data_IF_309567861726
#
_entry.id   IF_309567861726
#
_cell.length_a   1.000
_cell.length_b   1.000
_cell.length_c   1.000
_cell.angle_alpha   90.00
_cell.angle_beta   90.00
_cell.angle_gamma   90.00
#
_symmetry.space_group_name_H-M   'P 1'
#
loop_
_entity.id
_entity.type
_entity.pdbx_description
1 polymer ?
#
# COMPACT_ATOMS: atom_id res chain seq x y z
N UNK A 1 1.09 17.36 -4.57
CA UNK A 1 1.20 17.34 -5.84
C UNK A 1 2.97 17.68 -6.24
N UNK A 2 3.75 18.86 -5.60
CA UNK A 2 4.78 19.19 -5.56
C UNK A 2 5.76 18.17 -5.05
N UNK A 3 5.69 17.74 -4.10
CA UNK A 3 5.94 16.45 -3.34
C UNK A 3 6.54 15.52 -4.64
N UNK A 4 5.17 14.97 -5.27
CA UNK A 4 5.21 13.89 -5.98
C UNK A 4 6.18 14.06 -7.49
N UNK A 5 5.57 15.36 -7.75
CA UNK A 5 7.23 15.76 -8.99
C UNK A 5 8.28 15.60 -8.68
N UNK A 6 8.80 15.66 -7.13
CA UNK A 6 9.69 15.71 -7.21
C UNK A 6 10.69 14.44 -6.63
N UNK A 7 9.32 14.17 -6.58
CA UNK A 7 10.07 12.20 -6.11
C UNK A 7 10.08 11.32 -7.49
N UNK A 8 9.61 11.89 -8.24
CA UNK A 8 9.76 11.91 -9.95
C UNK A 8 10.92 12.01 -10.51
N UNK A 9 11.49 13.85 -10.14
CA UNK A 9 12.40 13.69 -10.55
C UNK A 9 13.72 13.02 -10.29
N UNK A 10 13.33 11.84 -9.42
CA UNK A 10 14.88 11.59 -8.80
C UNK A 10 14.91 9.92 -10.02
N UNK A 11 14.42 10.02 -11.02
CA UNK A 11 13.88 9.27 -11.72
C UNK A 11 13.51 7.50 -11.12
N UNK A 12 12.56 7.74 -10.82
CA UNK A 12 11.29 6.58 -10.04
C UNK A 12 10.67 6.59 -11.33
N UNK A 13 10.52 5.22 -11.50
CA UNK A 13 9.84 4.90 -12.80
C UNK A 13 8.37 4.76 -12.01
N UNK A 14 7.85 4.59 -10.67
CA UNK A 14 6.79 4.80 -10.00
C UNK A 14 6.58 5.84 -8.98
N UNK A 15 5.65 6.20 -9.26
CA UNK A 15 5.42 6.61 -7.99
C UNK A 15 4.32 6.53 -7.19
N UNK A 16 4.41 6.10 -5.48
CA UNK A 16 3.22 6.19 -4.83
C UNK A 16 2.78 7.36 -4.01
N UNK A 17 1.40 7.00 -4.23
CA UNK A 17 0.52 8.28 -3.91
C UNK A 17 -0.64 7.97 -2.05
N UNK A 18 -0.80 8.60 -1.49
CA UNK A 18 -1.63 8.49 -0.61
C UNK A 18 -3.03 8.55 -1.51
N UNK A 19 -3.59 7.41 -1.69
CA UNK A 19 -4.84 6.96 -2.81
C UNK A 19 -6.31 7.07 -1.93
N UNK A 20 -6.35 7.36 -0.68
CA UNK A 20 -7.26 7.79 0.63
C UNK A 20 -8.14 8.54 -0.11
N UNK A 21 -9.09 8.60 0.44
CA UNK A 21 -10.24 10.23 0.17
C UNK A 21 -10.41 11.04 1.28
N UNK A 22 -9.18 11.10 2.05
CA UNK A 22 -8.61 11.73 2.96
C UNK A 22 -8.21 13.16 2.53
N UNK A 23 -8.51 14.43 3.09
CA UNK A 23 -8.07 15.62 2.67
C UNK A 23 -6.47 15.88 2.91
N UNK A 24 -6.21 16.34 1.39
CA UNK A 24 -4.38 16.38 1.50
C UNK A 24 -4.39 18.24 2.28
N UNK A 25 -2.43 18.15 2.80
CA UNK A 25 -2.27 18.84 3.11
C UNK A 25 -2.39 20.31 1.93
N UNK A 26 -2.21 19.66 0.41
CA UNK A 26 -2.20 21.13 -0.48
C UNK A 26 -3.81 21.64 -0.89
N UNK A 27 -5.21 20.57 -0.39
CA UNK A 27 -6.37 21.17 -0.89
C UNK A 27 -6.61 20.23 -2.26
N UNK A 28 -5.82 19.55 -2.84
CA UNK A 28 -6.08 19.46 -3.96
C UNK A 28 -6.59 17.53 -4.27
N UNK A 29 -7.39 17.33 -4.44
CA UNK A 29 -8.25 15.84 -4.79
C UNK A 29 -7.47 14.79 -4.95
N UNK A 30 -7.33 13.84 -5.02
CA UNK A 30 -6.68 12.68 -5.79
C UNK A 30 -6.43 12.51 -6.90
N UNK A 31 -7.78 12.92 -8.03
CA UNK A 31 -8.00 13.23 -9.35
C UNK A 31 -7.34 14.28 -9.80
N UNK A 32 -6.87 15.14 -9.06
CA UNK A 32 -6.23 16.74 -9.59
C UNK A 32 -4.89 16.63 -9.00
N UNK A 33 -4.29 15.62 -8.39
CA UNK A 33 -2.74 15.38 -7.89
C UNK A 33 -2.27 14.51 -9.13
N UNK A 34 -3.02 13.22 -9.66
CA UNK A 34 -2.77 12.40 -10.46
C UNK A 34 -2.74 13.15 -11.72
N UNK A 35 -3.74 13.92 -12.54
CA UNK A 35 -3.55 14.74 -13.23
C UNK A 35 -2.46 15.49 -13.57
N UNK A 36 -2.36 16.38 -12.42
CA UNK A 36 -1.04 17.35 -12.39
C UNK A 36 0.37 16.15 -12.43
N UNK A 37 0.58 15.44 -11.72
CA UNK A 37 1.64 14.58 -12.08
C UNK A 37 1.69 14.11 -13.49
N UNK A 38 0.58 13.51 -14.00
CA UNK A 38 0.52 13.37 -15.29
C UNK A 38 1.23 14.40 -16.85
N UNK A 39 0.89 15.76 -16.08
CA UNK A 39 0.97 16.22 -17.17
C UNK A 39 2.25 16.81 -16.58
N UNK A 40 3.29 16.71 -15.31
CA UNK A 40 4.88 17.16 -15.35
C UNK A 40 5.66 16.26 -15.99
N UNK A 41 5.06 15.08 -15.42
CA UNK A 41 5.89 13.66 -15.69
C UNK A 41 4.83 12.61 -16.19
N UNK A 42 4.55 12.87 -17.48
CA UNK A 42 4.17 11.84 -18.78
C UNK A 42 4.36 10.60 -18.31
N UNK A 43 6.08 10.09 -18.13
CA UNK A 43 6.67 9.18 -18.04
C UNK A 43 6.53 7.81 -17.09
N UNK A 44 5.77 8.63 -15.75
CA UNK A 44 6.04 7.83 -14.90
C UNK A 44 4.61 7.30 -14.53
N UNK A 45 4.35 6.06 -14.06
CA UNK A 45 3.44 4.92 -13.31
C UNK A 45 3.06 5.99 -12.20
N UNK A 46 1.93 5.90 -11.80
CA UNK A 46 0.87 6.13 -10.71
C UNK A 46 0.60 4.82 -9.71
N UNK A 47 0.97 4.79 -8.72
CA UNK A 47 -0.19 4.10 -7.49
C UNK A 47 -0.44 4.56 -6.45
N UNK A 48 -0.96 3.97 -6.58
CA UNK A 48 -2.55 4.64 -5.17
C UNK A 48 -2.41 3.73 -3.98
N UNK A 49 -1.51 4.33 -2.78
CA UNK A 49 -2.21 3.52 -1.67
C UNK A 49 -3.09 3.71 -1.06
N UNK A 50 -4.09 2.48 -0.96
CA UNK A 50 -5.61 2.47 -0.36
C UNK A 50 -5.34 2.13 1.06
N UNK A 51 -6.25 2.31 1.69
CA UNK A 51 -7.25 2.08 2.86
C UNK A 51 -8.14 1.25 2.86
N UNK A 52 -8.89 1.45 2.01
CA UNK A 52 -10.32 0.64 1.52
C UNK A 52 -10.83 0.30 0.34
N UNK A 53 -11.80 -0.53 -0.16
CA UNK A 53 -12.34 -0.37 -1.47
C UNK A 53 -12.77 0.40 -2.16
N UNK A 54 -12.74 1.41 -1.09
CA UNK A 54 -13.93 2.74 -1.90
C UNK A 54 -12.82 3.66 -2.07
N UNK A 55 -11.46 3.61 -1.11
CA UNK A 55 -10.49 4.42 -1.59
C UNK A 55 -9.38 3.80 -2.99
N UNK A 56 -9.86 2.19 -3.48
CA UNK A 56 -9.48 1.86 -4.67
C UNK A 56 -10.25 2.04 -5.61
N UNK A 57 -11.58 2.04 -5.47
CA UNK A 57 -12.54 2.62 -6.45
C UNK A 57 -12.04 4.07 -7.11
N UNK A 58 -11.62 5.10 -6.22
CA UNK A 58 -11.64 6.14 -5.73
C UNK A 58 -10.20 6.62 -6.91
N UNK A 59 -9.07 6.01 -5.95
CA UNK A 59 -7.75 6.05 -7.44
C UNK A 59 -7.99 5.46 -8.43
N UNK A 60 -8.37 4.22 -9.04
CA UNK A 60 -9.20 3.72 -10.55
C UNK A 60 -10.20 4.82 -11.30
N UNK A 61 -10.94 5.22 -10.64
CA UNK A 61 -11.66 6.46 -11.25
C UNK A 61 -10.64 7.54 -11.58
N UNK A 62 -9.54 8.08 -10.57
CA UNK A 62 -8.68 9.13 -10.75
C UNK A 62 -7.85 8.47 -12.00
N UNK A 63 -7.69 7.43 -12.16
CA UNK A 63 -6.67 7.15 -13.29
C UNK A 63 -5.14 6.72 -13.00
N UNK A 64 -5.30 6.03 -11.72
CA UNK A 64 -3.58 5.56 -11.94
C UNK A 64 -3.26 4.32 -12.21
N UNK A 65 -2.17 4.13 -12.37
CA UNK A 65 -1.89 3.06 -13.57
C UNK A 65 -1.92 1.31 -12.12
N UNK A 66 -1.74 1.73 -10.87
CA UNK A 66 -1.20 0.97 -9.70
C UNK A 66 -1.85 1.32 -8.35
N UNK A 67 -2.94 -0.06 -7.74
CA UNK A 67 -3.60 0.01 -6.95
C UNK A 67 -2.47 -0.56 -5.96
N UNK A 68 -2.44 -0.26 -4.47
CA UNK A 68 -2.04 -0.53 -3.38
C UNK A 68 -2.68 -0.52 -2.05
N UNK A 69 -2.44 -1.73 -1.07
CA UNK A 69 -3.29 -2.41 -0.11
C UNK A 69 -2.20 -1.66 0.89
N UNK A 70 -1.71 -0.56 1.07
CA UNK A 70 -0.52 -0.18 2.24
C UNK A 70 -1.34 0.49 3.33
N UNK A 71 -2.29 1.06 3.19
CA UNK A 71 -3.20 1.80 3.75
C UNK A 71 -4.36 1.10 5.15
N UNK A 72 -4.08 -0.19 4.38
CA UNK A 72 -5.12 -1.16 5.01
C UNK A 72 -5.04 -0.91 6.86
N UNK A 73 -6.34 -0.45 7.46
CA UNK A 73 -5.67 -0.67 9.16
C UNK A 73 -5.41 0.70 9.44
N UNK A 74 -5.19 1.49 8.81
CA UNK A 74 -4.27 2.68 9.41
C UNK A 74 -5.07 4.20 9.16
N UNK A 75 -6.02 3.98 8.55
CA UNK A 75 -7.39 5.08 7.88
C UNK A 75 -8.52 5.51 8.70
N UNK A 76 -8.27 4.07 9.53
CA UNK A 76 -9.71 4.17 10.58
C UNK A 76 -11.08 3.66 9.92
N UNK A 77 -10.72 3.53 8.76
CA UNK A 77 -12.11 2.79 7.45
C UNK A 77 -12.23 1.19 8.17
N UNK A 78 -11.11 0.20 7.94
CA UNK A 78 -11.09 -0.84 8.35
C UNK A 78 -10.08 -1.42 9.67
N UNK A 79 -10.11 -2.58 10.00
CA UNK A 79 -9.68 -2.92 11.16
C UNK A 79 -8.47 -2.94 10.87
N UNK A 80 -7.08 -3.10 11.74
CA UNK A 80 -6.04 -3.32 11.92
C UNK A 80 -5.89 -4.88 12.06
N UNK A 81 -5.50 -5.62 10.81
CA UNK A 81 -5.22 -7.41 10.65
C UNK A 81 -3.43 -7.54 11.29
N UNK A 82 -3.74 -8.35 11.71
CA UNK A 82 -1.76 -9.19 12.29
C UNK A 82 -1.21 -9.71 11.21
N UNK A 83 -1.92 -9.60 10.15
CA UNK A 83 -1.29 -10.20 8.64
C UNK A 83 -2.36 -9.35 7.35
N UNK A 84 -1.63 -9.80 6.38
CA UNK A 84 -2.53 -8.56 4.89
C UNK A 84 -3.74 -9.15 5.45
N UNK A 85 -4.79 -7.63 4.59
CA UNK A 85 -5.80 -7.70 4.89
C UNK A 85 -6.64 -8.48 3.61
N UNK A 86 -7.03 -9.56 3.70
CA UNK A 86 -6.62 -10.25 2.57
C UNK A 86 -8.22 -10.71 1.88
N UNK A 87 -8.98 -10.03 3.05
CA UNK A 87 -10.59 -9.85 2.38
C UNK A 87 -10.32 -8.45 1.62
N UNK A 88 -9.58 -7.52 2.47
CA UNK A 88 -9.52 -6.50 0.82
C UNK A 88 -8.96 -6.91 -0.33
N UNK A 89 -7.83 -7.48 0.32
CA UNK A 89 -7.07 -7.93 -1.04
C UNK A 89 -8.36 -8.71 -2.25
N UNK A 90 -9.05 -9.89 -2.00
CA UNK A 90 -9.89 -10.08 -2.78
C UNK A 90 -11.30 -9.27 -3.53
N UNK A 91 -11.84 -8.26 -2.58
CA UNK A 91 -12.71 -7.41 -2.88
C UNK A 91 -11.91 -6.48 -4.11
N UNK A 92 -10.48 -5.73 -3.55
CA UNK A 92 -9.91 -5.02 -4.49
C UNK A 92 -10.01 -6.07 -6.02
N UNK A 93 -9.04 -7.24 -6.02
CA UNK A 93 -8.91 -8.09 -6.89
C UNK A 93 -10.42 -8.02 -8.15
N UNK A 94 -11.52 -8.20 -7.17
CA UNK A 94 -12.91 -8.22 -7.61
C UNK A 94 -13.14 -7.41 -8.98
N UNK A 95 -12.64 -5.66 -8.50
CA UNK A 95 -12.65 -4.62 -9.40
C UNK A 95 -11.73 -4.17 -10.01
N UNK A 96 -10.48 -4.31 -9.79
CA UNK A 96 -9.37 -4.37 -9.85
C UNK A 96 -9.41 -4.10 -11.18
N UNK A 97 -9.22 -3.32 -12.66
CA UNK A 97 -8.85 -2.87 -14.25
C UNK A 97 -6.95 -2.75 -14.13
N UNK A 98 -6.59 -2.49 -13.44
CA UNK A 98 -4.79 -2.38 -12.79
C UNK A 98 -4.50 -3.01 -12.03
N UNK A 99 -3.15 -3.21 -12.12
CA UNK A 99 -2.74 -4.51 -11.45
C UNK A 99 -2.36 -3.68 -9.75
N UNK A 100 -2.84 -4.72 -9.13
CA UNK A 100 -3.01 -4.95 -7.33
C UNK A 100 -1.58 -5.30 -6.70
N UNK A 101 -0.98 -4.43 -6.12
CA UNK A 101 -0.06 -4.66 -5.35
C UNK A 101 -0.26 -4.66 -3.65
N UNK A 102 -0.37 -5.59 -3.53
CA UNK A 102 -0.21 -6.04 -1.41
C UNK A 102 0.98 -5.65 -1.22
N UNK A 103 0.81 -4.58 -0.23
CA UNK A 103 1.28 -4.14 1.02
C UNK A 103 1.30 -3.98 2.29
N UNK A 104 1.86 -4.27 3.36
CA UNK A 104 1.32 -3.99 4.28
C UNK A 104 0.92 -5.24 5.54
N UNK A 105 2.01 -5.46 6.47
CA UNK A 105 2.21 -6.53 7.29
C UNK A 105 2.43 -8.11 7.01
N UNK A 106 2.67 -8.11 5.66
CA UNK A 106 3.71 -9.28 5.29
C UNK A 106 4.74 -9.56 6.03
N UNK A 107 4.30 -10.84 6.48
CA UNK A 107 5.76 -11.06 7.63
C UNK A 107 6.21 -12.54 7.56
N UNK A 108 5.42 -13.20 7.03
CA UNK A 108 6.18 -14.58 6.13
C UNK A 108 5.60 -15.43 4.55
N UNK A 109 6.57 -15.97 4.26
CA UNK A 109 6.59 -16.53 2.71
C UNK A 109 5.15 -17.18 2.62
N UNK A 110 4.47 -17.70 3.85
CA UNK A 110 2.78 -18.32 3.96
C UNK A 110 1.87 -17.14 3.43
N UNK A 111 2.12 -15.99 4.18
CA UNK A 111 0.95 -14.99 3.83
C UNK A 111 1.33 -14.21 2.31
N UNK A 112 3.15 -14.24 1.79
CA UNK A 112 3.00 -13.57 0.71
C UNK A 112 2.35 -14.62 -0.35
N UNK A 113 2.51 -15.86 -0.18
CA UNK A 113 1.57 -16.47 -1.14
C UNK A 113 0.34 -16.55 -1.34
N UNK A 114 -0.39 -16.59 0.41
CA UNK A 114 -1.50 -16.46 -0.01
C UNK A 114 -1.91 -14.61 -0.72
N UNK A 115 -1.37 -13.79 -0.53
CA UNK A 115 -1.82 -12.36 -1.17
C UNK A 115 -1.67 -12.86 -2.57
N UNK A 116 -0.91 -13.47 -2.88
CA UNK A 116 -0.84 -13.84 -4.24
C UNK A 116 -1.92 -14.70 -4.39
N UNK A 117 -2.48 -15.68 -4.14
CA UNK A 117 -3.36 -16.53 -4.56
C UNK A 117 -4.83 -15.41 -4.22
N UNK A 118 -5.46 -14.67 -3.90
CA UNK A 118 -6.06 -14.24 -3.39
C UNK A 118 -6.25 -12.92 -4.49
N UNK A 119 -5.28 -12.77 -5.49
CA UNK A 119 -5.39 -12.09 -7.05
C UNK A 119 -4.69 -10.79 -6.75
N UNK A 120 -3.84 -10.71 -5.95
CA UNK A 120 -2.07 -9.66 -6.14
C UNK A 120 -1.16 -10.24 -7.46
N UNK A 121 -1.43 -9.16 -8.21
CA UNK A 121 0.09 -8.87 -8.68
C UNK A 121 0.82 -9.26 -8.47
N UNK A 122 1.57 -8.18 -7.40
CA UNK A 122 2.67 -8.48 -6.95
C UNK A 122 2.42 -8.30 -5.36
N UNK A 123 3.61 -8.31 -4.37
CA UNK A 123 3.84 -8.25 -3.37
C UNK A 123 4.85 -7.69 -2.15
N UNK A 124 4.65 -6.68 -1.09
CA UNK A 124 5.85 -6.22 -1.44
C UNK A 124 5.83 -6.48 0.39
N UNK A 125 6.99 -6.63 0.96
CA UNK A 125 7.57 -7.44 2.19
C UNK A 125 8.30 -6.31 2.56
N UNK A 126 7.97 -5.49 3.51
CA UNK A 126 8.96 -4.50 4.15
C UNK A 126 9.68 -5.23 5.49
N UNK A 127 9.24 -4.94 6.72
CA UNK A 127 9.46 -4.89 8.26
C UNK A 127 10.38 -6.70 8.20
N UNK A 128 9.75 -7.59 7.36
CA UNK A 128 9.58 -8.70 7.76
C UNK A 128 11.45 -9.27 7.10
N UNK A 129 11.78 -8.44 6.00
CA UNK A 129 12.88 -8.14 5.69
C UNK A 129 14.16 -7.44 6.15
N UNK A 130 13.76 -5.97 5.99
CA UNK A 130 14.47 -4.95 6.20
C UNK A 130 14.27 -4.15 7.73
N UNK A 131 13.72 -4.89 8.67
CA UNK A 131 13.96 -4.53 10.03
C UNK A 131 14.53 -5.53 11.47
N UNK A 132 15.53 -5.45 11.01
CA UNK A 132 16.25 -6.75 11.95
C UNK A 132 15.58 -6.47 13.67
N UNK A 133 15.66 -5.43 14.24
CA UNK A 133 15.23 -4.99 15.41
C UNK A 133 13.85 -5.47 15.58
N UNK A 134 12.66 -5.61 14.58
CA UNK A 134 11.57 -6.12 14.84
C UNK A 134 11.48 -7.57 14.80
N UNK A 135 12.16 -8.30 13.94
CA UNK A 135 12.26 -9.83 13.34
C UNK A 135 13.17 -9.96 14.91
N UNK A 136 13.87 -9.56 15.51
CA UNK A 136 14.58 -10.18 16.34
C UNK A 136 13.46 -10.07 17.66
N UNK A 137 12.67 -9.04 18.02
CA UNK A 137 12.09 -9.23 18.40
C UNK A 137 10.67 -10.07 18.81
N UNK A 138 10.35 -10.58 17.46
CA UNK A 138 9.57 -11.48 16.61
C UNK A 138 9.83 -12.86 17.04
N UNK A 139 11.51 -13.09 17.11
CA UNK A 139 11.88 -14.18 17.89
C UNK A 139 12.13 -14.51 19.18
N UNK A 140 12.55 -13.54 19.86
CA UNK A 140 12.25 -13.49 21.15
C UNK A 140 10.97 -13.56 21.96
N UNK A 141 9.86 -12.61 21.60
CA UNK A 141 8.89 -13.13 22.44
C UNK A 141 8.99 -14.71 22.21
N UNK A 142 8.56 -15.20 21.34
CA UNK A 142 8.27 -16.63 21.18
C UNK A 142 9.17 -17.69 22.23
N UNK A 143 10.09 -17.38 22.83
CA UNK A 143 10.87 -18.25 23.79
C UNK A 143 10.32 -18.15 25.21
N UNK A 144 9.62 -19.60 25.59
CA UNK A 144 9.71 -19.43 27.04
C UNK A 144 10.27 -18.84 27.95
N UNK A 145 9.59 -17.65 28.69
CA UNK A 145 10.24 -17.19 30.34
C UNK A 145 10.56 -16.02 29.25
N UNK A 146 10.12 -15.10 28.14
CA UNK A 146 11.13 -14.21 27.70
C UNK A 146 10.73 -12.95 28.41
N UNK A 147 11.25 -11.94 28.88
CA UNK A 147 11.31 -10.95 29.71
C UNK A 147 11.01 -9.90 29.37
N UNK A 148 10.35 -9.89 27.93
CA UNK A 148 10.00 -8.60 27.04
C UNK A 148 8.84 -8.52 26.46
N UNK A 149 8.11 -7.80 27.86
CA UNK A 149 6.65 -7.28 27.19
C UNK A 149 6.70 -5.91 27.33
N UNK A 150 6.36 -5.17 26.33
CA UNK A 150 6.01 -3.68 25.64
C UNK A 150 4.87 -3.36 26.73
#
# INVERSE_FOLDING_TARGET
LTHAIAVAATGSQIVALDGTRRPRPDGLSLAQTVEGLRQARPEVLIMADCGSLDDAKAAQDAGVDILGTTLAGYTGERPKTDGPDLELVDQVAGIAEVPLVVEGRVHTPAQAAAAMEHGAFAVVVGTAITHPTTITSWFASALPGALWQE
#
